data_IF_050230364064
#
_entry.id   IF_050230364064
#
_cell.length_a   1.000
_cell.length_b   1.000
_cell.length_c   1.000
_cell.angle_alpha   90.00
_cell.angle_beta   90.00
_cell.angle_gamma   90.00
#
_symmetry.space_group_name_H-M   'P 1'
#
loop_
_entity.id
_entity.type
_entity.pdbx_description
1 polymer ?
#
# COMPACT_ATOMS: atom_id res chain seq x y z
N UNK A 1 -1.20 -23.20 -39.01
CA UNK A 1 -1.87 -21.65 -37.77
C UNK A 1 -1.18 -20.96 -38.13
N UNK A 2 -1.73 -19.33 -38.40
CA UNK A 2 -0.98 -18.55 -38.41
C UNK A 2 -0.28 -17.85 -37.85
N UNK A 3 1.33 -16.91 -38.34
CA UNK A 3 1.91 -16.17 -37.55
C UNK A 3 1.41 -15.15 -36.90
N UNK A 4 0.44 -14.79 -37.48
CA UNK A 4 -0.47 -13.60 -36.91
C UNK A 4 -1.08 -14.08 -35.13
N UNK A 5 -1.40 -15.22 -35.09
CA UNK A 5 -1.64 -15.59 -33.51
C UNK A 5 -0.73 -15.74 -32.51
N UNK A 6 0.26 -16.14 -33.10
CA UNK A 6 1.79 -16.47 -32.54
C UNK A 6 2.32 -14.67 -31.86
N UNK A 7 2.08 -13.55 -32.87
CA UNK A 7 2.06 -12.61 -32.61
C UNK A 7 1.52 -12.08 -31.65
N UNK A 8 0.07 -11.55 -31.64
CA UNK A 8 -0.86 -11.26 -30.68
C UNK A 8 -1.19 -11.71 -29.21
N UNK A 9 -0.35 -13.63 -29.45
CA UNK A 9 -0.03 -14.18 -28.19
C UNK A 9 1.20 -13.43 -27.15
N UNK A 10 2.21 -13.15 -27.95
CA UNK A 10 3.28 -12.21 -27.44
C UNK A 10 2.89 -11.10 -26.79
N UNK A 11 2.07 -10.57 -28.02
CA UNK A 11 1.93 -8.67 -27.00
C UNK A 11 1.18 -8.78 -26.35
N UNK A 12 -0.09 -9.53 -26.24
CA UNK A 12 -0.91 -10.25 -24.77
C UNK A 12 -0.22 -10.72 -23.61
N UNK A 13 1.01 -11.31 -23.08
CA UNK A 13 1.89 -11.77 -22.64
C UNK A 13 2.48 -10.58 -22.34
N UNK A 14 2.95 -10.00 -22.93
CA UNK A 14 4.14 -8.50 -22.40
C UNK A 14 3.55 -7.85 -21.69
N UNK A 15 2.10 -7.36 -22.37
CA UNK A 15 1.12 -6.50 -21.77
C UNK A 15 0.88 -7.01 -20.42
N UNK A 16 0.51 -7.95 -20.19
CA UNK A 16 0.17 -8.59 -18.51
C UNK A 16 1.75 -8.82 -17.73
N UNK A 17 2.68 -8.74 -18.56
CA UNK A 17 4.15 -8.52 -17.53
C UNK A 17 4.63 -7.78 -17.35
N UNK A 18 4.68 -6.00 -18.41
CA UNK A 18 4.21 -5.06 -17.51
C UNK A 18 2.78 -4.51 -16.79
N UNK A 19 1.84 -4.78 -16.73
CA UNK A 19 0.90 -4.40 -15.97
C UNK A 19 1.07 -5.16 -14.46
N UNK A 20 1.56 -6.25 -14.61
CA UNK A 20 2.21 -7.17 -12.90
C UNK A 20 3.07 -6.11 -12.64
N UNK A 21 4.06 -6.06 -13.27
CA UNK A 21 5.29 -5.10 -12.51
C UNK A 21 4.86 -3.97 -12.13
N UNK A 22 3.82 -2.90 -12.40
CA UNK A 22 3.56 -1.67 -12.13
C UNK A 22 2.71 -2.14 -10.86
N UNK A 23 1.91 -3.09 -10.35
CA UNK A 23 1.20 -3.50 -9.16
C UNK A 23 1.93 -3.69 -8.17
N UNK A 24 3.18 -4.73 -8.51
CA UNK A 24 4.18 -5.05 -7.57
C UNK A 24 4.70 -3.86 -7.20
N UNK A 25 5.33 -2.94 -8.36
CA UNK A 25 6.11 -1.94 -7.44
C UNK A 25 5.20 -0.55 -6.56
N UNK A 26 3.96 -0.73 -7.22
CA UNK A 26 3.08 0.64 -6.38
C UNK A 26 3.36 -0.29 -4.86
N UNK A 27 2.69 -1.82 -5.02
CA UNK A 27 2.50 -1.91 -3.63
C UNK A 27 4.23 -1.78 -2.81
N UNK A 28 5.10 -2.12 -3.28
CA UNK A 28 6.12 -2.19 -2.49
C UNK A 28 6.30 -0.80 -2.09
N UNK A 29 6.22 0.06 -2.92
CA UNK A 29 6.51 1.75 -2.27
C UNK A 29 5.38 2.12 -0.97
N UNK A 30 3.77 1.82 -1.23
CA UNK A 30 3.09 1.87 0.02
C UNK A 30 3.51 1.03 1.18
N UNK A 31 4.49 -0.09 0.76
CA UNK A 31 4.55 -0.80 2.11
C UNK A 31 5.85 -0.38 2.81
N UNK A 32 6.84 0.52 1.88
CA UNK A 32 7.61 0.84 2.53
C UNK A 32 7.72 2.08 3.42
N UNK A 33 6.13 3.29 2.67
CA UNK A 33 5.67 4.28 3.70
C UNK A 33 4.97 3.72 4.79
N UNK A 34 4.23 3.07 4.59
CA UNK A 34 3.84 2.80 5.76
C UNK A 34 4.58 1.73 7.30
N UNK A 35 5.70 1.44 6.72
CA UNK A 35 6.68 0.91 7.61
C UNK A 35 7.50 1.83 8.07
N UNK A 36 7.51 3.47 7.73
CA UNK A 36 8.16 3.98 7.71
C UNK A 36 7.75 5.33 8.66
N UNK A 37 5.87 5.12 8.50
CA UNK A 37 5.15 6.01 9.02
C UNK A 37 4.86 5.30 10.84
N UNK A 38 5.34 4.27 10.61
CA UNK A 38 4.64 2.84 11.47
C UNK A 38 6.26 3.52 12.36
N UNK A 39 7.41 3.50 12.12
CA UNK A 39 8.26 3.75 12.80
C UNK A 39 8.71 5.54 13.44
N UNK A 40 8.23 6.14 12.69
CA UNK A 40 8.57 7.39 12.93
C UNK A 40 6.80 7.70 14.26
N UNK A 41 6.12 7.18 13.89
CA UNK A 41 4.93 6.90 14.92
C UNK A 41 5.32 6.45 16.12
N UNK A 42 6.36 5.33 16.69
CA UNK A 42 7.54 4.92 17.45
C UNK A 42 8.17 5.64 18.35
N UNK A 43 9.33 6.49 17.14
CA UNK A 43 10.14 7.39 17.86
C UNK A 43 9.38 8.18 18.53
N UNK A 44 8.07 9.23 17.53
CA UNK A 44 7.41 10.26 18.41
C UNK A 44 6.92 9.62 19.86
N UNK A 45 5.65 8.61 19.97
CA UNK A 45 5.88 8.31 21.04
C UNK A 45 6.31 8.10 21.90
N UNK A 46 8.22 7.65 21.72
CA UNK A 46 8.87 7.76 22.96
C UNK A 46 9.57 9.35 23.45
N UNK A 47 9.46 10.04 21.91
CA UNK A 47 9.90 11.44 22.60
C UNK A 47 8.79 11.74 23.70
N UNK A 48 8.23 11.49 23.30
CA UNK A 48 6.27 12.09 24.22
C UNK A 48 6.16 11.36 25.50
N UNK A 49 6.99 10.07 25.84
CA UNK A 49 7.00 9.25 27.22
C UNK A 49 7.68 9.92 27.82
N UNK A 50 8.99 10.63 27.40
CA UNK A 50 9.81 11.53 28.21
C UNK A 50 9.92 12.70 28.91
N UNK A 51 8.38 13.47 28.43
CA UNK A 51 8.39 14.48 28.41
C UNK A 51 7.05 14.32 29.73
N UNK A 52 6.59 13.40 30.26
CA UNK A 52 5.16 13.04 31.18
C UNK A 52 3.84 13.62 31.14
N UNK A 53 4.16 15.03 30.62
CA UNK A 53 2.29 15.61 30.05
C UNK A 53 1.11 15.80 29.22
N UNK A 54 1.62 14.55 28.81
CA UNK A 54 0.25 14.01 27.84
C UNK A 54 0.49 12.76 27.82
N UNK A 55 0.33 11.99 28.69
CA UNK A 55 -0.91 10.16 28.66
C UNK A 55 -1.53 10.40 27.37
N UNK A 56 -2.49 11.30 27.07
CA UNK A 56 -3.39 10.90 26.22
C UNK A 56 -2.78 11.05 24.43
N UNK A 57 -1.56 11.73 24.56
CA UNK A 57 -0.91 11.88 23.62
C UNK A 57 0.01 10.55 22.95
N UNK A 58 0.38 10.16 24.15
CA UNK A 58 1.33 8.80 23.59
C UNK A 58 0.48 7.43 23.21
N UNK A 59 -1.24 7.50 23.69
CA UNK A 59 -1.67 6.45 23.56
C UNK A 59 -2.51 6.46 22.11
N UNK A 60 -2.70 7.92 21.62
CA UNK A 60 -3.20 8.39 20.35
C UNK A 60 -1.96 7.75 19.56
N UNK A 61 -0.61 8.33 19.51
CA UNK A 61 0.75 8.14 18.87
C UNK A 61 0.87 6.76 18.87
N UNK A 62 0.38 5.98 19.83
CA UNK A 62 1.36 4.52 19.88
C UNK A 62 -0.18 3.79 18.92
N UNK A 63 -1.50 4.18 19.19
CA UNK A 63 -2.40 3.23 18.55
C UNK A 63 -2.35 3.82 16.43
N UNK A 64 -1.84 5.02 16.63
CA UNK A 64 -1.82 5.16 14.97
C UNK A 64 -0.25 4.73 14.32
N UNK A 65 0.39 4.38 15.46
CA UNK A 65 1.80 3.64 14.83
C UNK A 65 1.21 2.52 14.42
N UNK A 66 0.26 1.66 15.62
CA UNK A 66 0.07 0.19 15.36
C UNK A 66 -1.00 -0.15 14.46
N UNK A 67 -1.86 1.01 14.23
CA UNK A 67 -2.54 1.12 12.67
C UNK A 67 -1.51 0.98 11.67
N UNK A 68 -0.78 2.00 11.61
CA UNK A 68 0.56 1.70 10.17
C UNK A 68 1.18 0.29 10.40
N UNK A 69 1.41 -0.49 10.95
CA UNK A 69 2.10 -1.35 10.95
C UNK A 69 1.31 -2.56 10.94
N UNK A 70 -0.23 -2.64 11.27
CA UNK A 70 -1.41 -3.55 10.53
C UNK A 70 -1.59 -3.24 9.27
N UNK A 71 -1.57 -2.18 8.54
CA UNK A 71 -1.86 -1.54 7.39
C UNK A 71 -0.20 -2.35 6.39
N UNK A 72 0.68 -1.80 6.81
CA UNK A 72 1.89 -2.49 6.15
C UNK A 72 1.83 -4.13 5.85
N UNK A 73 1.13 -4.80 7.23
CA UNK A 73 0.87 -6.06 7.08
C UNK A 73 0.04 -6.71 5.89
N UNK A 74 -1.27 -6.02 5.99
CA UNK A 74 -2.28 -6.08 5.36
C UNK A 74 -1.87 -6.00 3.61
N UNK A 75 -0.61 -5.29 3.63
CA UNK A 75 0.10 -4.99 1.81
C UNK A 75 0.70 -6.09 1.77
N UNK A 76 1.54 -6.40 3.08
CA UNK A 76 2.60 -7.53 2.40
C UNK A 76 1.99 -9.16 2.14
N UNK A 77 1.09 -9.14 2.95
CA UNK A 77 -0.58 -10.39 2.60
C UNK A 77 -1.27 -10.38 1.04
N UNK A 78 -0.68 -8.97 0.15
CA UNK A 78 -1.38 -9.39 -1.22
C UNK A 78 -2.38 -8.77 -1.35
N UNK A 79 -3.12 -8.71 -0.17
CA UNK A 79 -4.27 -8.00 -0.26
C UNK A 79 -4.67 -6.18 -1.27
N UNK A 80 -3.53 -6.15 -1.55
CA UNK A 80 -3.61 -4.50 -2.43
C UNK A 80 -4.44 -4.78 -3.29
N UNK A 81 -5.05 -5.63 -4.07
CA UNK A 81 -5.85 -6.08 -5.09
C UNK A 81 -7.55 -5.17 -4.45
N UNK A 82 -7.53 -5.67 -3.69
CA UNK A 82 -8.87 -5.08 -3.40
C UNK A 82 -8.87 -3.27 -2.92
N UNK A 83 -7.64 -3.36 -2.44
CA UNK A 83 -7.88 -1.84 -2.31
C UNK A 83 -7.67 -0.46 -4.00
N UNK A 84 -6.94 -1.38 -4.89
CA UNK A 84 -6.90 -0.75 -6.21
C UNK A 84 -8.03 -1.10 -6.79
N UNK A 85 -9.38 -2.05 -6.91
CA UNK A 85 -10.65 -2.23 -7.00
C UNK A 85 -11.62 -1.13 -6.59
N UNK A 86 -11.58 -0.21 -5.51
CA UNK A 86 -11.48 0.88 -5.34
C UNK A 86 -10.88 2.32 -6.19
N UNK A 87 -10.15 2.13 -7.26
CA UNK A 87 -9.31 3.42 -7.93
C UNK A 87 -10.27 3.51 -9.22
N UNK A 88 -11.01 2.21 -9.37
CA UNK A 88 -12.17 2.05 -10.63
C UNK A 88 -13.51 2.75 -9.83
N UNK A 89 -14.21 2.23 -9.16
CA UNK A 89 -14.89 2.59 -8.05
C UNK A 89 -14.72 4.16 -7.81
N UNK A 90 -13.80 4.88 -7.28
CA UNK A 90 -14.04 6.10 -6.84
C UNK A 90 -13.90 7.13 -8.18
N UNK A 91 -12.68 6.37 -9.28
CA UNK A 91 -12.83 7.44 -10.77
C UNK A 91 -14.38 6.99 -11.74
N UNK A 92 -15.47 5.89 -11.21
CA UNK A 92 -16.41 5.86 -11.52
C UNK A 92 -17.42 6.63 -10.96
N UNK A 93 -17.18 6.97 -9.29
CA UNK A 93 -17.95 7.47 -8.68
C UNK A 93 -17.73 9.27 -9.10
N UNK A 94 -16.59 9.51 -8.92
CA UNK A 94 -16.01 11.16 -9.48
C UNK A 94 -16.32 11.64 -11.10
N UNK A 95 -16.83 10.76 -12.05
CA UNK A 95 -17.22 11.06 -13.24
C UNK A 95 -18.43 10.43 -13.38
N UNK A 96 -19.26 10.25 -12.85
CA UNK A 96 -20.28 9.90 -13.02
C UNK A 96 -21.09 10.97 -13.12
#
# INVERSE_FOLDING_TARGET
MSSTQSTLATLRNRAQLFEANTTERRRSLLFTMAIATGFLGITATSAVLTSVQHLPTVVVLSLLSAVAFVFAGFLFAGRFDALTADDEFLWQVFNA
#
